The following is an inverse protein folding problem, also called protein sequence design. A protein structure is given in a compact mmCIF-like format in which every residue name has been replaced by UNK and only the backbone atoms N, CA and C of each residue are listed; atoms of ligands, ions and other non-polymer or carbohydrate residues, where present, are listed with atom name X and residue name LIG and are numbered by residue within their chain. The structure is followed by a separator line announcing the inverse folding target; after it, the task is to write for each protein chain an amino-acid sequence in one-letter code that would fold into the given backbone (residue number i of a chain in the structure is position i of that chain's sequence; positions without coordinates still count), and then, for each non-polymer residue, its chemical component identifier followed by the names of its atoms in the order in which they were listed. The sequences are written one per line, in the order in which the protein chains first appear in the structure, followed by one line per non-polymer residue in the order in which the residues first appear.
data_IF_062660856982
#
_entry.id   IF_062660856982
#
_cell.length_a   1.000
_cell.length_b   1.000
_cell.length_c   1.000
_cell.angle_alpha   90.00
_cell.angle_beta   90.00
_cell.angle_gamma   90.00
#
_symmetry.space_group_name_H-M   'P 1'
#
loop_
_entity.id
_entity.type
_entity.pdbx_description
1 polymer ?
#
# COMPACT_ATOMS: atom_id res chain seq x y z
N UNK A 1 14.58 -10.09 -1.03
CA UNK A 1 13.25 -10.73 -1.07
C UNK A 1 12.23 -9.96 -1.20
N UNK A 2 11.57 -9.52 -2.39
CA UNK A 2 10.15 -9.04 -2.36
C UNK A 2 9.32 -10.29 -1.92
N UNK A 3 8.53 -10.07 -0.75
CA UNK A 3 7.19 -10.43 -0.82
C UNK A 3 6.56 -10.13 -0.82
N UNK A 4 5.48 -10.42 -1.89
CA UNK A 4 4.02 -9.11 -2.22
C UNK A 4 3.34 -9.84 -1.08
N UNK A 5 3.07 -8.48 -0.78
CA UNK A 5 2.16 -7.79 0.80
C UNK A 5 1.19 -6.88 -0.07
N UNK A 6 -0.21 -7.34 0.54
CA UNK A 6 -1.21 -6.31 0.05
C UNK A 6 -1.25 -4.93 0.42
N UNK A 7 -1.92 -4.09 -0.33
CA UNK A 7 -1.60 -2.51 0.39
C UNK A 7 -2.43 -2.86 2.26
N UNK A 8 -3.69 -3.29 2.49
CA UNK A 8 -3.92 -3.73 3.86
C UNK A 8 -2.70 -4.05 5.30
N UNK A 9 -2.28 -4.83 4.35
CA UNK A 9 -1.12 -5.52 5.26
C UNK A 9 -0.02 -5.14 5.22
N UNK A 10 0.31 -4.38 4.24
CA UNK A 10 1.69 -3.25 4.53
C UNK A 10 1.46 -1.99 5.49
N UNK A 11 0.10 -1.74 5.45
CA UNK A 11 -0.04 -0.73 6.51
C UNK A 11 -0.55 -1.47 7.76
N UNK A 12 -1.11 -2.88 8.01
CA UNK A 12 -0.76 -3.14 9.11
C UNK A 12 0.54 -3.36 9.30
N UNK A 13 1.33 -3.67 8.75
CA UNK A 13 3.16 -3.80 9.00
C UNK A 13 3.44 -2.42 9.68
N UNK A 14 3.28 -0.99 8.77
CA UNK A 14 3.70 0.16 9.25
C UNK A 14 3.10 0.36 10.96
N UNK A 15 2.09 0.09 10.95
CA UNK A 15 1.08 0.21 12.25
C UNK A 15 1.78 -0.45 13.34
N UNK A 16 2.60 -2.04 13.25
CA UNK A 16 3.07 -2.57 14.21
C UNK A 16 4.18 -2.23 14.34
N UNK A 17 5.13 -1.36 13.44
CA UNK A 17 5.98 -0.77 13.24
C UNK A 17 6.10 0.44 14.34
N UNK A 18 5.07 1.01 14.67
CA UNK A 18 4.55 2.31 15.55
C UNK A 18 4.48 3.27 15.03
N UNK A 19 4.05 3.05 13.20
CA UNK A 19 3.60 4.52 12.73
C UNK A 19 2.24 3.82 12.55
N UNK A 20 1.21 5.12 12.92
CA UNK A 20 -0.09 5.32 13.05
C UNK A 20 -0.40 5.43 11.45
N UNK A 21 -1.43 4.83 11.43
CA UNK A 21 -2.59 5.59 9.85
C UNK A 21 -2.33 6.99 9.21
N UNK A 22 -2.56 8.01 10.68
CA UNK A 22 -2.07 9.36 9.83
C UNK A 22 -0.71 9.56 9.06
N UNK A 23 0.40 9.09 9.77
CA UNK A 23 1.82 8.96 9.87
C UNK A 23 1.97 8.05 7.77
N UNK A 24 1.30 6.44 7.66
CA UNK A 24 0.93 6.22 6.89
C UNK A 24 0.21 7.27 5.89
N UNK A 25 -0.48 7.66 5.97
CA UNK A 25 -1.46 8.86 5.20
C UNK A 25 -0.52 10.21 4.76
N UNK A 26 -0.08 10.33 5.16
CA UNK A 26 1.36 11.81 4.99
C UNK A 26 2.46 10.97 4.39
N UNK A 27 3.16 9.88 4.00
CA UNK A 27 3.78 9.52 3.68
C UNK A 27 3.06 9.30 2.53
N UNK A 28 2.30 8.69 1.97
CA UNK A 28 1.68 8.39 0.74
C UNK A 28 1.28 9.70 0.54
N UNK A 29 1.54 10.39 0.91
CA UNK A 29 0.58 11.70 0.04
C UNK A 29 -1.28 12.08 -0.06
N UNK A 30 -1.64 11.40 0.68
CA UNK A 30 -3.38 11.17 0.76
C UNK A 30 -3.78 11.45 2.26
N UNK A 31 -5.15 11.95 2.05
CA UNK A 31 -6.14 12.36 3.09
C UNK A 31 -6.16 10.34 3.68
N UNK A 32 -6.14 10.92 5.10
CA UNK A 32 -6.43 9.63 5.85
C UNK A 32 -7.67 8.89 5.92
N UNK A 33 -8.59 9.82 5.61
CA UNK A 33 -10.24 9.09 4.94
C UNK A 33 -9.82 8.93 3.80
N UNK A 34 -9.06 8.72 2.81
CA UNK A 34 -8.80 8.09 2.02
C UNK A 34 -8.00 6.44 1.81
N UNK A 35 -7.27 6.71 3.07
CA UNK A 35 -6.72 5.34 3.45
C UNK A 35 -7.64 4.11 4.20
N UNK A 36 -8.74 4.95 4.95
CA UNK A 36 -9.33 4.38 5.83
C UNK A 36 -10.76 3.68 4.81
N UNK A 37 -10.63 4.56 3.24
CA UNK A 37 -11.52 4.17 2.62
C UNK A 37 -10.81 2.87 1.56
N UNK A 38 -9.64 2.71 1.21
CA UNK A 38 -8.63 1.45 0.82
C UNK A 38 -8.56 0.66 1.82
N UNK A 39 -9.05 0.67 3.28
CA UNK A 39 -8.69 -0.55 4.06
C UNK A 39 -10.01 -1.25 4.27
N UNK A 40 -10.79 -0.26 4.25
CA UNK A 40 -12.33 -0.42 4.99
C UNK A 40 -12.89 -1.17 3.85
N UNK A 41 -13.04 -1.28 2.35
CA UNK A 41 -13.91 -2.21 1.20
C UNK A 41 -12.95 -3.05 0.66
N UNK A 42 -11.82 -3.25 1.36
CA UNK A 42 -10.62 -4.28 0.61
C UNK A 42 -10.31 -3.82 -0.92
N UNK A 43 -10.69 -2.56 -1.08
CA UNK A 43 -10.25 -2.08 -2.41
C UNK A 43 -9.46 -1.11 -2.59
N UNK A 44 -8.01 -2.00 -3.00
CA UNK A 44 -6.80 -1.84 -3.62
C UNK A 44 -7.06 -0.73 -4.28
N UNK A 45 -6.48 0.39 -4.32
CA UNK A 45 -6.68 1.42 -5.58
C UNK A 45 -6.52 1.24 -7.02
N UNK A 46 -6.72 1.57 -8.06
CA UNK A 46 -6.22 1.13 -9.23
C UNK A 46 -4.67 1.45 -9.52
N UNK A 47 -4.26 0.69 -10.49
CA UNK A 47 -2.91 0.81 -10.31
C UNK A 47 -2.54 2.11 -10.96
N UNK A 48 -3.01 2.80 -12.08
CA UNK A 48 -3.02 4.56 -11.50
C UNK A 48 -2.60 5.44 -10.24
N UNK A 49 -3.93 4.80 -9.52
CA UNK A 49 -4.18 5.68 -8.30
C UNK A 49 -2.74 5.46 -7.52
N UNK A 50 -2.29 3.91 -7.36
CA UNK A 50 -0.75 4.12 -6.90
C UNK A 50 0.38 4.21 -7.78
N UNK A 51 -0.01 4.61 -8.63
CA UNK A 51 1.34 4.95 -9.07
C UNK A 51 1.49 6.54 -9.22
N UNK A 52 0.32 7.52 -9.18
CA UNK A 52 0.14 8.56 -8.34
C UNK A 52 0.51 8.41 -7.01
N UNK A 53 0.32 7.79 -6.21
CA UNK A 53 1.02 7.59 -4.99
C UNK A 53 2.02 7.70 -4.57
N UNK A 54 2.70 6.72 -5.46
CA UNK A 54 4.07 6.61 -5.52
C UNK A 54 4.94 7.56 -5.72
N UNK A 55 5.07 8.07 -6.76
CA UNK A 55 5.19 9.35 -7.81
C UNK A 55 5.37 10.56 -6.33
N UNK A 56 3.71 10.75 -5.62
CA UNK A 56 4.00 11.45 -4.78
C UNK A 56 4.93 11.54 -3.94
N UNK A 57 4.86 10.48 -3.46
CA UNK A 57 5.49 9.92 -1.82
C UNK A 57 7.41 9.71 -2.09
N UNK A 58 7.10 9.71 -3.39
CA UNK A 58 9.15 10.29 -4.00
C UNK A 58 9.72 8.43 -3.82
N UNK A 59 8.87 7.65 -3.96
CA UNK A 59 9.22 5.83 -4.34
C UNK A 59 9.58 5.30 -2.94
N UNK A 60 9.07 5.77 -1.77
CA UNK A 60 9.13 5.29 -0.43
C UNK A 60 8.39 4.32 -0.70
N UNK A 61 7.19 3.27 -1.59
CA UNK A 61 6.55 2.52 -1.59
C UNK A 61 6.72 2.01 -3.06
N UNK A 62 7.11 0.79 -3.32
CA UNK A 62 6.97 0.33 -4.57
C UNK A 62 5.63 -0.64 -5.08
N UNK A 63 5.19 0.01 -6.13
CA UNK A 63 3.43 -0.81 -6.86
C UNK A 63 3.82 -2.18 -6.77
N UNK A 64 5.20 -2.67 -7.76
CA UNK A 64 5.59 -4.12 -7.44
C UNK A 64 5.00 -4.99 -5.93
N UNK A 65 5.19 -4.65 -5.63
CA UNK A 65 4.87 -5.17 -3.74
C UNK A 65 3.64 -5.40 -3.47
N UNK A 66 2.31 -4.31 -4.52
CA UNK A 66 1.01 -4.78 -4.51
C UNK A 66 0.44 -5.35 -5.36
N UNK A 67 0.67 -5.54 -6.95
CA UNK A 67 0.33 -5.73 -8.01
C UNK A 67 1.08 -6.67 -8.70
N UNK A 68 2.18 -7.38 -8.61
CA UNK A 68 2.30 -8.41 -9.11
C UNK A 68 1.80 -9.36 -9.08
N UNK A 69 1.05 -10.70 -9.96
CA UNK A 69 0.71 -11.32 -10.19
C UNK A 69 1.18 -12.16 -9.11
N UNK A 70 0.47 -12.93 -8.36
CA UNK A 70 0.53 -13.69 -7.46
C UNK A 70 1.63 -14.90 -8.34
N UNK A 71 3.13 -15.22 -8.33
CA UNK A 71 3.58 -16.38 -9.26
C UNK A 71 2.65 -17.62 -8.32
N UNK A 72 2.33 -18.18 -9.57
CA UNK A 72 1.19 -19.53 -9.19
C UNK A 72 2.98 -20.08 -8.79
N UNK A 73 3.13 -20.44 -7.57
CA UNK A 73 3.92 -21.73 -7.11
C UNK A 73 3.21 -22.97 -7.69
N UNK A 74 3.58 -23.12 -8.74
CA UNK A 74 2.74 -24.57 -10.04
C UNK A 74 3.34 -25.64 -8.69
N UNK A 75 3.31 -26.13 -7.91
CA UNK A 75 3.64 -27.10 -7.31
C UNK A 75 3.40 -28.35 -8.00
#
# INVERSE_FOLDING_TARGET
MNQQISFPEWVEREEQAGRGKPTVAAALKIEVASLYRYLSKDRVPSKAVMDRIIKASGGVVDIGWFYSPKVEQVA
#
